data_IF_575585488400
#
_entry.id   IF_575585488400
#
_cell.length_a   1.000
_cell.length_b   1.000
_cell.length_c   1.000
_cell.angle_alpha   90.00
_cell.angle_beta   90.00
_cell.angle_gamma   90.00
#
_symmetry.space_group_name_H-M   'P 1'
#
loop_
_entity.id
_entity.type
_entity.pdbx_description
1 polymer ?
#
# COMPACT_ATOMS: atom_id res chain seq x y z
N UNK A 1 22.60 37.67 7.50
CA UNK A 1 22.50 36.31 8.10
C UNK A 1 21.32 35.99 8.37
N UNK A 2 20.56 34.93 7.67
CA UNK A 2 19.29 34.66 7.61
C UNK A 2 19.70 33.52 8.66
N UNK A 3 19.21 33.56 10.05
CA UNK A 3 18.82 32.42 10.58
C UNK A 3 17.35 31.68 10.53
N UNK A 4 17.78 30.50 10.29
CA UNK A 4 16.68 29.65 9.71
C UNK A 4 15.47 29.25 10.82
N UNK A 5 14.45 29.88 11.05
CA UNK A 5 13.40 30.18 12.14
C UNK A 5 13.12 28.61 12.06
N UNK A 6 13.00 27.40 13.15
CA UNK A 6 12.28 26.19 13.04
C UNK A 6 11.42 26.67 14.08
N UNK A 7 9.88 26.02 13.71
CA UNK A 7 8.46 26.41 14.21
C UNK A 7 8.15 25.64 15.53
N UNK A 8 9.11 24.29 15.74
CA UNK A 8 8.95 23.47 17.19
C UNK A 8 10.37 22.84 16.91
N UNK A 9 11.13 22.57 17.73
CA UNK A 9 11.94 21.52 18.01
C UNK A 9 11.70 20.09 17.25
N UNK A 10 12.75 19.46 16.24
CA UNK A 10 12.41 18.10 15.73
C UNK A 10 12.65 17.14 16.22
N UNK A 11 11.68 17.06 17.46
CA UNK A 11 11.89 15.96 17.83
C UNK A 11 10.85 14.62 17.71
N UNK A 12 11.53 14.12 16.48
CA UNK A 12 10.50 12.97 16.23
C UNK A 12 11.41 12.04 16.40
N UNK A 13 10.09 10.89 17.30
CA UNK A 13 10.45 9.39 17.38
C UNK A 13 10.44 8.82 16.36
N UNK A 14 11.44 8.23 16.19
CA UNK A 14 11.41 6.92 14.89
C UNK A 14 10.46 5.74 15.33
N UNK A 15 10.01 6.06 14.29
CA UNK A 15 8.30 5.32 13.95
C UNK A 15 8.43 4.64 13.07
N UNK A 16 8.39 3.30 12.94
CA UNK A 16 8.06 2.41 11.98
C UNK A 16 6.76 1.01 12.22
N UNK A 17 6.31 1.37 10.78
CA UNK A 17 4.64 0.87 10.44
C UNK A 17 5.23 -0.91 9.40
N UNK A 18 4.54 -1.83 10.36
CA UNK A 18 4.65 -2.78 9.18
C UNK A 18 2.70 -3.12 8.74
N UNK A 19 2.57 -3.14 7.68
CA UNK A 19 1.33 -3.33 7.17
C UNK A 19 1.08 -4.74 6.24
N UNK A 20 0.29 -5.12 7.01
CA UNK A 20 -0.37 -6.67 5.83
C UNK A 20 -1.35 -6.76 5.85
N UNK A 21 -1.85 -6.80 4.71
CA UNK A 21 -3.35 -7.46 3.77
C UNK A 21 -3.56 -9.00 3.85
N UNK A 22 -3.89 -8.95 4.47
CA UNK A 22 -4.46 -10.68 4.13
C UNK A 22 -6.24 -10.72 4.07
N UNK A 23 -6.75 -11.04 2.72
CA UNK A 23 -8.03 -10.73 2.69
C UNK A 23 -8.84 -12.17 3.25
N UNK A 24 -8.50 -13.13 3.23
CA UNK A 24 -9.09 -14.48 3.91
C UNK A 24 -8.94 -14.76 5.46
N UNK A 25 -8.73 -14.07 6.07
CA UNK A 25 -8.68 -14.19 7.41
C UNK A 25 -9.69 -13.82 8.74
N UNK A 26 -10.48 -14.22 9.67
CA UNK A 26 -10.88 -13.64 10.78
C UNK A 26 -9.88 -12.57 11.49
N UNK A 27 -10.34 -11.85 12.58
CA UNK A 27 -9.31 -11.19 12.94
C UNK A 27 -8.77 -11.38 14.31
N UNK A 28 -8.83 -13.09 14.19
CA UNK A 28 -8.12 -13.88 15.09
C UNK A 28 -7.09 -14.70 14.55
N UNK A 29 -7.37 -15.15 13.25
CA UNK A 29 -6.35 -15.54 12.70
C UNK A 29 -5.42 -14.78 11.48
N UNK A 30 -5.85 -13.70 11.43
CA UNK A 30 -4.75 -12.72 11.23
C UNK A 30 -4.15 -12.18 12.40
N UNK A 31 -4.68 -12.08 13.62
CA UNK A 31 -3.71 -12.11 15.01
C UNK A 31 -2.94 -12.93 14.82
N UNK A 32 -3.35 -14.11 15.00
CA UNK A 32 -2.16 -15.51 15.16
C UNK A 32 -1.27 -15.39 14.44
N UNK A 33 -1.81 -15.85 13.40
CA UNK A 33 -0.85 -16.15 12.34
C UNK A 33 -0.10 -14.89 11.22
N UNK A 34 0.03 -13.68 11.37
CA UNK A 34 0.47 -12.65 11.16
C UNK A 34 1.49 -11.72 11.96
N UNK A 35 0.43 -11.18 13.01
CA UNK A 35 0.34 -9.88 13.90
C UNK A 35 1.44 -10.35 14.65
N UNK A 36 1.35 -11.19 15.29
CA UNK A 36 1.98 -12.34 16.37
C UNK A 36 3.37 -12.29 15.83
N UNK A 37 3.42 -13.26 14.85
CA UNK A 37 4.91 -13.25 14.40
C UNK A 37 5.34 -12.20 13.87
N UNK A 38 4.57 -10.92 13.68
CA UNK A 38 5.51 -9.88 13.03
C UNK A 38 6.08 -9.27 14.40
N UNK A 39 5.23 -9.02 15.26
CA UNK A 39 5.86 -8.66 16.90
C UNK A 39 6.94 -9.36 17.31
N UNK A 40 6.39 -10.75 17.38
CA UNK A 40 7.97 -11.41 18.18
C UNK A 40 9.00 -11.37 17.09
N UNK A 41 9.03 -11.30 15.95
CA UNK A 41 10.32 -10.89 15.09
C UNK A 41 11.10 -9.50 14.88
N UNK A 42 10.24 -8.42 15.68
CA UNK A 42 10.76 -6.89 15.41
C UNK A 42 10.79 -7.00 17.32
N UNK A 43 10.47 -7.57 18.18
CA UNK A 43 10.58 -7.45 19.35
C UNK A 43 12.27 -7.70 19.85
N UNK A 44 12.76 -8.58 19.15
CA UNK A 44 14.51 -8.38 19.42
C UNK A 44 15.20 -7.71 18.89
N UNK A 45 14.67 -6.28 17.79
CA UNK A 45 15.24 -5.28 17.68
C UNK A 45 15.70 -4.78 18.93
N UNK A 46 17.62 -3.70 18.53
CA UNK A 46 17.55 -2.97 19.56
C UNK A 46 17.19 -1.52 19.69
N UNK A 47 17.16 -0.87 20.54
CA UNK A 47 16.37 0.34 20.53
C UNK A 47 14.94 0.67 20.42
N UNK A 48 14.19 -0.87 20.08
CA UNK A 48 12.94 -0.32 20.63
C UNK A 48 12.12 -0.27 21.71
N UNK A 49 11.65 1.01 21.99
CA UNK A 49 11.09 1.21 23.67
C UNK A 49 9.21 0.83 23.18
N UNK A 50 8.54 0.81 22.35
CA UNK A 50 7.30 0.22 22.47
C UNK A 50 6.85 -0.55 21.25
N UNK A 51 5.88 -1.43 21.25
CA UNK A 51 5.32 -2.17 19.73
C UNK A 51 4.21 -1.80 19.93
N UNK A 52 2.91 -1.66 19.35
CA UNK A 52 1.56 -1.93 19.15
C UNK A 52 1.52 -2.12 18.35
N UNK A 53 0.33 -2.82 18.08
CA UNK A 53 -0.46 -3.03 16.61
C UNK A 53 -2.16 -3.06 16.94
N UNK A 54 -2.67 -2.99 15.35
CA UNK A 54 -3.61 -2.97 15.14
C UNK A 54 -4.28 -4.49 14.53
N UNK A 55 -5.17 -5.48 14.41
CA UNK A 55 -5.26 -6.05 14.05
C UNK A 55 -6.87 -5.73 13.76
N UNK A 56 -7.42 -5.77 12.05
CA UNK A 56 -8.49 -5.66 11.99
C UNK A 56 -8.93 -6.88 10.92
N UNK A 57 -10.29 -6.80 10.28
CA UNK A 57 -10.83 -7.65 9.35
C UNK A 57 -9.83 -7.06 7.96
N UNK A 58 -8.85 -8.25 7.66
CA UNK A 58 -7.86 -7.97 6.62
C UNK A 58 -7.07 -7.62 6.12
N UNK A 59 -6.63 -6.78 7.95
CA UNK A 59 -5.37 -6.40 7.73
C UNK A 59 -4.72 -6.12 8.97
N UNK A 60 -3.33 -6.07 9.55
CA UNK A 60 -2.31 -6.51 10.28
C UNK A 60 -1.23 -5.34 10.55
N UNK A 61 -1.23 -3.96 11.25
CA UNK A 61 -0.84 -3.13 11.44
C UNK A 61 0.04 -3.14 12.83
N UNK A 62 1.52 -3.52 12.33
CA UNK A 62 2.52 -3.30 13.56
C UNK A 62 3.43 -2.10 13.40
N UNK A 63 3.50 -1.31 14.75
CA UNK A 63 4.32 -0.27 14.51
C UNK A 63 5.10 -0.22 15.87
N UNK A 64 6.12 -0.27 15.55
CA UNK A 64 7.34 -0.09 16.58
C UNK A 64 8.29 1.30 16.94
N UNK A 65 7.95 1.96 17.57
CA UNK A 65 8.29 3.07 18.04
C UNK A 65 9.99 2.92 18.55
N UNK A 66 10.82 3.51 18.40
CA UNK A 66 12.45 3.81 18.80
C UNK A 66 13.05 4.61 19.55
N UNK A 67 13.98 4.37 20.22
CA UNK A 67 14.40 5.26 21.38
C UNK A 67 15.09 6.45 20.36
N UNK A 68 14.97 7.99 20.44
CA UNK A 68 15.17 8.67 19.77
C UNK A 68 16.95 8.98 19.23
N UNK A 69 17.66 8.60 19.89
CA UNK A 69 19.07 8.01 19.47
C UNK A 69 19.39 6.85 17.99
N UNK A 70 18.24 6.31 17.85
CA UNK A 70 18.02 5.27 16.79
C UNK A 70 17.51 6.70 15.26
N UNK A 71 19.06 6.15 14.42
CA UNK A 71 18.32 7.11 13.21
C UNK A 71 16.77 5.85 12.39
N UNK A 72 16.02 6.38 12.15
CA UNK A 72 14.40 6.04 11.40
C UNK A 72 14.88 5.02 10.48
N UNK A 73 15.98 5.27 9.36
CA UNK A 73 16.59 4.61 8.17
C UNK A 73 16.74 3.38 8.58
N UNK A 74 17.81 2.95 9.83
CA UNK A 74 18.51 2.27 10.46
C UNK A 74 17.06 1.48 11.34
N UNK A 75 16.74 1.68 12.09
CA UNK A 75 15.62 1.36 12.38
C UNK A 75 14.27 0.56 11.26
N UNK A 76 14.05 1.31 9.96
CA UNK A 76 13.38 0.94 9.20
C UNK A 76 13.98 -0.21 8.61
N UNK A 77 15.60 -0.58 8.34
CA UNK A 77 16.07 -1.76 7.77
C UNK A 77 16.28 -2.89 8.83
N UNK A 78 16.27 -2.35 9.45
CA UNK A 78 16.31 -3.58 10.81
C UNK A 78 14.89 -4.37 10.83
N UNK A 79 13.79 -3.48 10.92
CA UNK A 79 12.97 -4.31 10.72
C UNK A 79 12.08 -5.26 9.66
N UNK A 80 12.99 -4.18 8.19
CA UNK A 80 12.54 -5.13 7.05
C UNK A 80 13.74 -6.32 6.86
N UNK A 81 14.27 -6.38 7.66
CA UNK A 81 15.38 -7.59 7.71
C UNK A 81 15.11 -8.73 8.38
N UNK A 82 14.19 -7.95 9.41
CA UNK A 82 13.60 -9.02 10.66
C UNK A 82 12.42 -9.79 10.03
N UNK A 83 11.11 -9.05 9.14
CA UNK A 83 10.24 -8.91 8.79
C UNK A 83 10.17 -10.16 7.64
N UNK A 84 11.92 -10.07 6.66
CA UNK A 84 11.76 -10.56 5.25
C UNK A 84 11.80 -12.08 6.10
N UNK A 85 12.34 -12.47 7.07
CA UNK A 85 12.53 -13.96 7.38
C UNK A 85 11.10 -14.65 8.31
N UNK A 86 10.11 -13.94 8.72
CA UNK A 86 9.25 -14.32 9.21
C UNK A 86 8.60 -14.77 8.24
N UNK A 87 7.71 -16.31 8.36
CA UNK A 87 7.18 -17.11 7.70
C UNK A 87 5.63 -17.17 7.49
N UNK A 88 5.63 -16.41 6.58
CA UNK A 88 3.31 -15.63 6.58
C UNK A 88 2.77 -16.62 6.15
N UNK A 89 1.93 -16.69 5.78
CA UNK A 89 1.01 -17.47 4.77
C UNK A 89 0.71 -16.92 3.47
N UNK A 90 0.84 -17.78 2.09
CA UNK A 90 1.10 -17.55 1.21
C UNK A 90 0.14 -17.03 0.59
N UNK A 91 -0.55 -16.88 1.21
CA UNK A 91 -2.32 -15.59 0.47
C UNK A 91 -2.02 -14.35 1.47
N UNK A 92 -0.95 -14.41 2.22
CA UNK A 92 -0.93 -12.91 2.65
C UNK A 92 0.28 -12.20 1.43
N UNK A 93 -0.32 -10.66 1.74
CA UNK A 93 0.60 -9.78 0.85
C UNK A 93 1.58 -9.67 1.70
N UNK A 94 2.80 -9.26 0.52
CA UNK A 94 3.45 -8.75 0.99
C UNK A 94 4.07 -7.39 1.89
N UNK A 95 4.90 -7.56 3.53
CA UNK A 95 4.31 -6.85 4.65
C UNK A 95 4.99 -5.11 3.92
N UNK A 96 4.40 -4.19 3.69
CA UNK A 96 5.03 -2.71 3.64
C UNK A 96 5.36 -2.54 4.65
N UNK A 97 6.40 -1.55 4.47
CA UNK A 97 6.95 -1.11 6.06
C UNK A 97 7.12 0.63 5.45
N UNK A 98 6.51 1.28 6.66
CA UNK A 98 6.88 2.72 6.52
C UNK A 98 7.17 3.51 7.95
N UNK A 99 8.19 4.41 7.07
CA UNK A 99 8.66 5.45 8.09
C UNK A 99 7.61 6.51 8.88
N UNK A 100 7.43 6.66 9.95
CA UNK A 100 6.38 7.93 10.45
C UNK A 100 7.71 8.80 10.77
N UNK A 101 7.46 9.97 10.11
CA UNK A 101 8.23 10.58 10.53
C UNK A 101 6.67 12.21 10.19
N UNK A 102 7.23 13.24 11.56
CA UNK A 102 6.17 14.71 12.28
C UNK A 102 6.77 15.32 10.48
N UNK A 103 8.33 15.25 9.91
CA UNK A 103 8.20 15.81 8.72
C UNK A 103 7.10 15.54 7.68
N UNK A 104 6.72 14.03 7.78
CA UNK A 104 5.97 13.66 6.54
C UNK A 104 4.36 14.12 6.48
N UNK A 105 4.28 14.97 7.30
CA UNK A 105 2.88 16.06 7.35
C UNK A 105 2.35 17.10 6.10
N UNK A 106 1.87 16.77 5.57
CA UNK A 106 1.32 17.69 4.27
C UNK A 106 2.09 19.21 4.47
N UNK A 107 2.44 19.78 3.59
CA UNK A 107 2.79 21.14 3.68
C UNK A 107 1.83 21.98 2.91
N UNK A 108 1.33 21.37 1.84
CA UNK A 108 -0.42 21.82 1.47
C UNK A 108 -1.06 21.07 1.20
N UNK A 109 -2.35 21.11 1.12
CA UNK A 109 -3.11 20.35 1.19
C UNK A 109 -4.13 21.12 -0.36
N UNK A 110 -4.25 20.53 -1.50
CA UNK A 110 -5.14 21.21 -2.33
C UNK A 110 -6.60 20.37 -2.83
N UNK A 111 -7.40 20.60 -2.95
CA UNK A 111 -8.86 20.29 -3.11
C UNK A 111 -9.13 20.71 -4.48
N UNK A 112 -9.44 19.37 -5.52
CA UNK A 112 -10.32 18.98 -6.44
C UNK A 112 -11.69 18.71 -6.61
N UNK A 113 -12.34 19.93 -7.25
CA UNK A 113 -13.76 19.33 -7.60
C UNK A 113 -14.11 19.62 -8.86
N UNK A 114 -15.11 18.43 -9.16
CA UNK A 114 -15.53 18.67 -10.65
C UNK A 114 -17.38 19.49 -9.93
N UNK A 115 -18.19 19.92 -11.18
CA UNK A 115 -19.52 20.43 -11.13
C UNK A 115 -20.21 19.12 -12.09
N UNK A 116 -19.28 18.40 -12.69
CA UNK A 116 -20.29 17.17 -13.19
C UNK A 116 -19.99 16.03 -12.04
N UNK A 117 -21.27 15.49 -11.82
CA UNK A 117 -21.52 14.11 -11.54
C UNK A 117 -20.33 13.00 -11.82
N UNK A 118 -19.02 13.43 -12.30
CA UNK A 118 -18.12 12.69 -12.80
C UNK A 118 -17.16 12.59 -12.01
N UNK A 119 -17.36 12.09 -10.72
CA UNK A 119 -16.03 12.25 -10.01
C UNK A 119 -14.91 10.79 -10.18
N UNK A 120 -15.23 9.68 -11.08
CA UNK A 120 -13.94 8.74 -11.57
C UNK A 120 -13.38 9.64 -12.53
N UNK A 121 -14.07 10.23 -13.60
CA UNK A 121 -13.26 10.89 -14.45
C UNK A 121 -11.59 12.20 -13.41
N UNK A 122 -12.39 12.59 -12.68
CA UNK A 122 -11.74 13.09 -12.00
C UNK A 122 -10.48 12.73 -11.37
N UNK A 123 -11.11 11.53 -10.36
CA UNK A 123 -9.73 11.13 -10.01
C UNK A 123 -9.17 10.19 -10.80
N UNK A 124 -9.72 10.08 -11.97
CA UNK A 124 -8.13 9.45 -13.17
C UNK A 124 -7.65 10.56 -13.73
N UNK A 125 -8.09 11.94 -13.61
CA UNK A 125 -7.39 12.59 -13.97
C UNK A 125 -6.28 13.48 -13.11
N UNK A 126 -6.66 13.40 -11.70
CA UNK A 126 -5.64 14.09 -10.69
C UNK A 126 -4.52 12.59 -10.72
N UNK A 127 -4.89 11.15 -10.91
CA UNK A 127 -3.69 10.73 -10.98
C UNK A 127 -3.08 10.15 -11.91
N UNK A 128 -3.44 10.88 -12.86
CA UNK A 128 -2.70 9.93 -14.24
C UNK A 128 -2.04 11.81 -14.50
N UNK A 129 -2.54 12.94 -14.89
CA UNK A 129 -2.31 14.01 -14.78
C UNK A 129 -1.88 14.99 -13.68
N UNK A 130 -2.71 15.23 -12.63
CA UNK A 130 -2.19 16.27 -12.07
C UNK A 130 -0.99 15.71 -11.28
N UNK A 131 -1.14 14.59 -9.97
CA UNK A 131 0.14 13.91 -9.61
C UNK A 131 1.20 13.97 -10.03
N UNK A 132 1.54 13.49 -11.59
CA UNK A 132 2.91 13.57 -12.04
C UNK A 132 3.44 15.07 -12.05
N UNK A 133 2.38 15.84 -12.82
CA UNK A 133 2.87 17.19 -12.70
C UNK A 133 3.41 17.89 -11.36
N UNK A 134 2.57 18.00 -10.77
CA UNK A 134 3.14 18.14 -9.12
C UNK A 134 4.25 17.52 -8.77
N UNK A 135 4.41 16.30 -8.59
CA UNK A 135 6.05 15.65 -8.70
C UNK A 135 6.92 16.17 -9.56
N UNK A 136 6.76 16.67 -10.16
CA UNK A 136 8.14 17.03 -11.04
C UNK A 136 8.58 18.21 -10.96
N UNK A 137 7.82 19.22 -10.18
CA UNK A 137 8.40 20.30 -9.41
C UNK A 137 9.28 20.32 -8.75
N UNK A 138 10.12 20.62 -9.11
CA UNK A 138 11.78 21.10 -8.08
C UNK A 138 11.17 21.11 -6.75
N UNK A 139 11.63 20.55 -5.33
CA UNK A 139 11.52 20.41 -3.97
C UNK A 139 9.80 19.97 -3.58
N UNK A 140 9.70 19.55 -4.63
CA UNK A 140 8.32 18.40 -4.31
C UNK A 140 9.18 16.73 -3.73
N UNK A 141 8.97 16.50 -2.37
CA UNK A 141 9.13 15.08 -2.18
C UNK A 141 8.30 14.28 -2.68
N UNK A 142 6.66 14.45 -2.07
CA UNK A 142 5.79 13.36 -2.04
C UNK A 142 4.76 14.29 -2.24
N UNK A 143 4.06 13.39 -3.42
CA UNK A 143 1.84 14.12 -3.55
C UNK A 143 1.22 12.59 -3.40
N UNK A 144 0.64 12.87 -2.45
CA UNK A 144 -0.57 12.15 -2.08
C UNK A 144 -1.93 12.14 -2.71
N UNK A 145 -2.95 11.64 -3.24
CA UNK A 145 -3.99 11.90 -3.70
C UNK A 145 -4.94 10.78 -2.35
N UNK A 146 -5.52 12.05 -1.57
CA UNK A 146 -6.86 11.40 -0.85
C UNK A 146 -8.18 11.77 -1.30
N UNK A 147 -8.95 10.12 -0.91
CA UNK A 147 -10.21 10.13 -1.64
C UNK A 147 -10.28 9.07 -3.04
N UNK A 148 -9.19 9.01 -3.59
CA UNK A 148 -9.17 7.83 -4.38
C UNK A 148 -9.81 6.52 -4.26
N UNK A 149 -10.86 6.19 -5.01
CA UNK A 149 -11.72 5.04 -4.91
C UNK A 149 -11.31 4.10 -6.40
N UNK A 150 -10.66 2.88 -6.31
CA UNK A 150 -10.35 1.98 -7.72
C UNK A 150 -11.87 1.67 -8.15
N UNK A 151 -11.98 1.20 -9.20
CA UNK A 151 -12.69 0.72 -9.87
C UNK A 151 -12.70 -0.57 -9.70
N UNK A 152 -13.46 -0.93 -9.24
CA UNK A 152 -13.69 -2.90 -8.98
C UNK A 152 -14.89 -3.21 -9.58
N UNK A 153 -14.15 -4.17 -10.50
CA UNK A 153 -15.57 -4.88 -11.21
C UNK A 153 -16.02 -6.31 -9.79
N UNK A 154 -17.03 -6.32 -9.35
CA UNK A 154 -17.85 -7.19 -8.75
C UNK A 154 -18.41 -8.60 -9.67
N UNK A 155 -18.15 -9.74 -9.42
CA UNK A 155 -18.97 -11.02 -10.26
C UNK A 155 -19.48 -11.17 -8.94
N UNK A 156 -20.58 -11.53 -9.50
CA UNK A 156 -21.76 -12.46 -8.16
C UNK A 156 -22.18 -13.62 -9.47
N UNK A 157 -21.26 -15.01 -9.12
CA UNK A 157 -21.60 -15.78 -9.52
C UNK A 157 -23.43 -17.12 -9.29
N UNK A 158 -24.02 -17.10 -10.41
CA UNK A 158 -24.77 -17.73 -9.60
C UNK A 158 -24.46 -19.10 -9.68
N UNK A 159 -24.89 -19.54 -7.94
CA UNK A 159 -24.42 -21.15 -7.30
C UNK A 159 -25.06 -22.13 -8.36
N UNK A 160 -26.39 -21.92 -8.55
CA UNK A 160 -27.21 -22.80 -9.20
C UNK A 160 -26.59 -23.44 -10.52
N UNK A 161 -26.22 -22.67 -11.15
CA UNK A 161 -25.60 -22.88 -12.44
C UNK A 161 -24.24 -23.73 -12.17
N UNK A 162 -23.27 -22.82 -11.07
CA UNK A 162 -21.86 -23.52 -11.59
C UNK A 162 -22.43 -24.70 -10.67
N UNK A 163 -23.03 -25.50 -9.87
CA UNK A 163 -23.67 -26.85 -9.24
C UNK A 163 -24.39 -27.49 -10.87
N UNK A 164 -24.97 -26.94 -11.72
CA UNK A 164 -25.45 -27.51 -12.83
C UNK A 164 -24.36 -27.84 -13.48
N UNK A 165 -22.92 -26.62 -13.80
CA UNK A 165 -21.92 -27.07 -14.61
C UNK A 165 -20.56 -27.65 -13.91
N UNK A 166 -20.98 -28.36 -12.58
CA UNK A 166 -20.23 -29.09 -11.79
C UNK A 166 -18.66 -28.12 -11.82
N UNK A 167 -19.08 -27.00 -11.69
CA UNK A 167 -18.06 -25.95 -11.43
C UNK A 167 -17.90 -25.25 -9.84
N UNK A 168 -16.91 -25.14 -9.18
CA UNK A 168 -16.74 -24.29 -8.28
C UNK A 168 -16.42 -22.78 -8.13
N UNK A 169 -16.62 -22.17 -7.22
CA UNK A 169 -16.12 -20.78 -7.29
C UNK A 169 -14.10 -20.88 -7.08
N UNK A 170 -13.69 -21.93 -7.05
CA UNK A 170 -12.10 -21.93 -7.26
C UNK A 170 -11.60 -22.05 -8.44
N UNK A 171 -12.40 -22.79 -9.44
CA UNK A 171 -12.52 -23.05 -11.03
C UNK A 171 -12.72 -21.93 -11.42
N UNK A 172 -13.60 -21.27 -10.90
CA UNK A 172 -13.87 -19.68 -11.71
C UNK A 172 -12.74 -18.74 -11.45
N UNK A 173 -12.81 -18.84 -10.50
CA UNK A 173 -11.69 -17.75 -9.87
C UNK A 173 -10.02 -17.72 -10.14
N UNK A 174 -9.75 -19.04 -10.85
CA UNK A 174 -9.20 -19.48 -11.13
C UNK A 174 -8.76 -19.27 -12.84
N UNK A 175 -9.89 -19.54 -12.95
CA UNK A 175 -10.18 -18.99 -14.60
C UNK A 175 -10.04 -17.77 -15.05
N UNK A 176 -11.02 -16.63 -14.09
CA UNK A 176 -10.57 -15.31 -14.39
C UNK A 176 -9.60 -14.39 -14.30
N UNK A 177 -8.21 -15.35 -13.13
CA UNK A 177 -7.06 -14.91 -12.86
C UNK A 177 -6.43 -15.78 -14.35
N UNK A 178 -6.42 -16.24 -15.11
CA UNK A 178 -5.80 -16.50 -16.30
C UNK A 178 -6.23 -16.01 -17.43
N UNK A 179 -7.48 -15.69 -17.50
CA UNK A 179 -7.70 -14.65 -18.63
C UNK A 179 -7.07 -13.01 -18.40
N UNK A 180 -7.56 -12.98 -17.23
CA UNK A 180 -6.93 -11.25 -16.61
C UNK A 180 -5.52 -10.82 -16.69
N UNK A 181 -4.94 -11.61 -17.14
CA UNK A 181 -3.77 -11.29 -17.37
C UNK A 181 -3.13 -9.97 -18.61
N UNK A 182 -2.59 -9.21 -18.21
CA UNK A 182 -2.27 -8.13 -19.26
C UNK A 182 -1.22 -8.73 -20.34
N UNK A 183 -1.39 -8.73 -21.32
CA UNK A 183 -0.64 -9.74 -21.91
C UNK A 183 -0.04 -8.55 -23.41
N UNK A 184 1.21 -8.40 -23.44
CA UNK A 184 1.85 -6.82 -24.19
C UNK A 184 1.57 -7.73 -25.70
N UNK A 185 0.48 -7.11 -26.51
CA UNK A 185 0.53 -7.64 -27.95
C UNK A 185 1.17 -7.18 -28.83
N UNK A 186 2.43 -6.78 -28.08
CA UNK A 186 3.48 -6.37 -29.43
C UNK A 186 3.47 -5.09 -29.86
N UNK A 187 4.54 -5.23 -30.92
CA UNK A 187 4.36 -3.56 -31.38
C UNK A 187 4.17 -2.98 -32.76
N UNK A 188 3.46 -2.40 -32.99
CA UNK A 188 3.30 -2.51 -34.36
C UNK A 188 3.95 -0.94 -35.21
N UNK A 189 4.47 -0.57 -35.92
CA UNK A 189 5.63 -0.40 -36.52
C UNK A 189 4.55 0.67 -37.97
N UNK A 190 4.22 1.72 -37.53
CA UNK A 190 3.35 2.35 -38.62
C UNK A 190 4.21 3.54 -39.35
N UNK A 191 4.48 3.74 -40.56
CA UNK A 191 5.35 4.67 -41.28
C UNK A 191 5.51 5.93 -40.16
N UNK A 192 6.27 5.98 -39.07
CA UNK A 192 7.03 7.08 -37.68
C UNK A 192 6.43 6.82 -36.65
N UNK A 193 5.49 6.39 -35.80
CA UNK A 193 5.13 6.19 -35.23
C UNK A 193 5.23 4.47 -34.61
N UNK A 194 5.61 4.31 -32.60
CA UNK A 194 5.50 2.90 -32.59
C UNK A 194 4.57 3.05 -31.69
N UNK A 195 3.37 2.15 -31.60
CA UNK A 195 2.38 2.10 -30.75
C UNK A 195 2.36 0.87 -29.91
N UNK A 196 2.21 1.18 -29.07
CA UNK A 196 2.59 -0.47 -27.74
C UNK A 196 1.04 -0.89 -27.85
N UNK A 197 0.56 -2.24 -28.12
CA UNK A 197 -0.83 -2.75 -27.92
C UNK A 197 -0.55 -3.86 -26.69
N UNK A 198 -1.19 -3.36 -25.62
CA UNK A 198 -1.88 -3.94 -24.77
C UNK A 198 -3.12 -4.50 -24.87
N UNK A 199 -3.25 -5.43 -24.26
CA UNK A 199 -4.93 -6.01 -24.52
C UNK A 199 -5.30 -6.75 -23.27
#
# INVERSE_FOLDING_TARGET
QKMPIAFLPNVDYPVVSVITNYDQGSTEIIESKITDKIEEAISGISGIDIIRSDTSKNQSVVIAQFELSKPVEEAANDVRDKVSTVDLPKEANKPIIEKFSSSSAPIITLFLSTKLDNLDKLMLHANEVVKPVLQSIEGVGKVEIAGFRDKVLKIYPDTTLLSKYNLDLNDLSSKIDEENIKKDGGRVVQEKEELNISI
#
